data_IF_372816437212
#
_entry.id   IF_372816437212
#
_cell.length_a   1.000
_cell.length_b   1.000
_cell.length_c   1.000
_cell.angle_alpha   90.00
_cell.angle_beta   90.00
_cell.angle_gamma   90.00
#
_symmetry.space_group_name_H-M   'P 1'
#
loop_
_entity.id
_entity.type
_entity.pdbx_description
1 polymer ?
#
# COMPACT_ATOMS: atom_id res chain seq x y z
N UNK A 1 7.49 44.35 3.67
CA UNK A 1 7.94 43.65 2.40
C UNK A 1 7.72 42.04 2.14
N UNK A 2 7.98 41.50 3.12
CA UNK A 2 8.31 39.72 3.22
C UNK A 2 7.15 38.79 3.63
N UNK A 3 6.23 39.56 4.43
CA UNK A 3 4.85 38.74 4.73
C UNK A 3 3.66 39.07 3.46
N UNK A 4 4.00 40.03 2.47
CA UNK A 4 2.75 39.73 1.26
C UNK A 4 3.38 38.58 0.61
N UNK A 5 4.44 38.69 -0.01
CA UNK A 5 5.20 38.01 -1.00
C UNK A 5 4.62 36.68 -0.45
N UNK A 6 5.12 36.55 0.76
CA UNK A 6 4.98 35.19 1.26
C UNK A 6 3.39 34.19 1.06
N UNK A 7 2.68 35.40 1.56
CA UNK A 7 1.03 35.18 1.56
C UNK A 7 0.61 34.94 0.19
N UNK A 8 1.37 36.08 -0.60
CA UNK A 8 0.88 35.38 -2.19
C UNK A 8 1.51 33.96 -3.18
N UNK A 9 2.46 33.86 -2.49
CA UNK A 9 3.03 32.77 -2.75
C UNK A 9 2.10 31.35 -2.13
N UNK A 10 1.66 31.69 -0.96
CA UNK A 10 1.28 30.59 -0.43
C UNK A 10 -0.37 30.63 -1.05
N UNK A 11 -1.25 31.62 -1.64
CA UNK A 11 -2.27 31.62 -2.30
C UNK A 11 -2.24 31.16 -3.49
N UNK A 12 -0.83 31.37 -4.06
CA UNK A 12 -0.97 30.72 -5.64
C UNK A 12 -1.25 29.38 -5.75
N UNK A 13 -2.32 28.80 -6.22
CA UNK A 13 -2.26 27.25 -6.85
C UNK A 13 -1.31 26.47 -7.28
N UNK A 14 -0.93 27.50 -8.61
CA UNK A 14 0.07 26.89 -9.25
C UNK A 14 1.47 26.58 -8.74
N UNK A 15 1.43 27.29 -7.36
CA UNK A 15 2.69 27.14 -6.65
C UNK A 15 2.87 26.69 -5.77
N UNK A 16 1.61 26.04 -5.45
CA UNK A 16 0.98 24.93 -4.09
C UNK A 16 1.35 24.15 -4.93
N UNK A 17 0.50 23.53 -6.18
CA UNK A 17 0.61 22.32 -6.93
C UNK A 17 1.86 21.70 -7.75
N UNK A 18 3.09 22.67 -8.02
CA UNK A 18 4.47 22.30 -7.88
C UNK A 18 5.17 22.50 -7.08
N UNK A 19 4.94 23.12 -5.60
CA UNK A 19 5.96 22.43 -5.01
C UNK A 19 5.37 21.10 -4.05
N UNK A 20 4.18 20.47 -4.22
CA UNK A 20 3.31 19.76 -3.46
C UNK A 20 4.62 18.07 -3.95
N UNK A 21 4.95 17.79 -4.99
CA UNK A 21 6.36 17.09 -4.88
C UNK A 21 7.38 17.22 -4.21
N UNK A 22 8.10 18.76 -3.41
CA UNK A 22 8.82 19.18 -2.64
C UNK A 22 8.14 19.08 -1.27
N UNK A 23 6.85 18.64 -1.05
CA UNK A 23 6.27 18.88 0.44
C UNK A 23 6.47 17.18 1.39
N UNK A 24 6.60 16.79 0.55
CA UNK A 24 7.03 15.01 1.01
C UNK A 24 7.56 15.09 2.06
N UNK A 25 8.51 16.18 2.31
CA UNK A 25 9.44 15.88 3.54
C UNK A 25 8.40 16.08 4.85
N UNK A 26 7.37 16.31 5.19
CA UNK A 26 6.75 17.72 6.26
C UNK A 26 5.55 16.89 6.24
N UNK A 27 4.88 16.30 5.39
CA UNK A 27 3.69 15.35 5.72
C UNK A 27 3.72 13.55 5.42
N UNK A 28 4.77 12.95 5.87
CA UNK A 28 4.58 11.69 6.06
C UNK A 28 3.59 11.61 7.87
N UNK A 29 2.49 11.43 7.34
CA UNK A 29 1.37 10.67 8.25
C UNK A 29 2.40 9.84 9.25
N UNK A 30 2.17 9.94 10.88
CA UNK A 30 2.71 8.70 11.31
C UNK A 30 2.51 7.44 11.12
N UNK A 31 3.39 6.96 11.01
CA UNK A 31 3.02 5.02 10.94
C UNK A 31 1.82 4.43 11.43
N UNK A 32 0.81 4.39 11.00
CA UNK A 32 -0.24 4.07 11.78
C UNK A 32 0.06 2.24 12.79
N UNK A 33 -0.53 2.72 14.23
CA UNK A 33 -0.22 1.31 15.03
C UNK A 33 -1.29 0.11 14.44
N UNK A 34 -1.17 -0.65 14.18
CA UNK A 34 -2.18 -1.90 14.04
C UNK A 34 -2.89 -2.70 15.43
N UNK A 35 -3.56 -2.46 16.04
CA UNK A 35 -3.43 -3.57 17.31
C UNK A 35 -3.10 -4.95 17.00
N UNK A 36 -2.42 -5.77 18.06
CA UNK A 36 -2.20 -6.95 17.78
C UNK A 36 -3.78 -7.84 17.96
N UNK A 37 -3.54 -8.96 16.88
CA UNK A 37 -4.47 -9.70 16.94
C UNK A 37 -4.60 -10.48 18.00
N UNK A 38 -5.54 -10.65 18.50
CA UNK A 38 -6.07 -11.93 19.66
C UNK A 38 -6.57 -13.28 19.56
N UNK A 39 -6.44 -13.47 18.82
CA UNK A 39 -7.05 -14.68 18.26
C UNK A 39 -6.32 -14.99 16.95
N UNK A 40 -6.18 -16.89 16.77
CA UNK A 40 -6.13 -17.00 15.23
C UNK A 40 -7.35 -16.70 13.93
N UNK A 41 -6.82 -16.74 12.94
CA UNK A 41 -7.47 -16.38 11.95
C UNK A 41 -8.44 -14.74 12.11
N UNK A 42 -8.16 -14.23 13.48
CA UNK A 42 -9.43 -12.77 13.09
C UNK A 42 -8.88 -11.70 12.23
N UNK A 43 -7.66 -12.18 12.08
CA UNK A 43 -7.00 -10.68 11.01
C UNK A 43 -6.12 -11.52 9.81
N UNK A 44 -6.40 -11.75 8.86
CA UNK A 44 -5.37 -12.37 7.50
C UNK A 44 -5.42 -10.92 6.52
N UNK A 45 -4.20 -11.29 6.27
CA UNK A 45 -3.65 -10.63 5.26
C UNK A 45 -3.34 -11.30 4.27
N UNK A 46 -4.23 -10.77 2.89
CA UNK A 46 -4.18 -10.99 1.57
C UNK A 46 -3.36 -10.07 0.93
N UNK A 47 -1.98 -10.21 0.17
CA UNK A 47 -1.35 -9.76 -1.02
C UNK A 47 -0.85 -10.34 -1.83
N UNK A 48 -1.20 -9.49 -2.97
CA UNK A 48 -0.16 -10.39 -4.48
C UNK A 48 0.95 -9.96 -4.46
N UNK A 49 2.09 -10.57 -5.02
CA UNK A 49 3.20 -10.63 -5.46
C UNK A 49 3.24 -10.87 -6.89
N UNK A 50 4.14 -9.52 -7.70
CA UNK A 50 3.50 -9.56 -9.30
C UNK A 50 3.76 -9.11 -9.88
N UNK A 51 3.93 -9.38 -11.42
CA UNK A 51 5.27 -9.33 -12.63
C UNK A 51 6.09 -10.09 -12.46
N UNK A 52 6.23 -11.22 -12.12
CA UNK A 52 7.57 -12.51 -11.95
C UNK A 52 7.28 -13.20 -13.37
N UNK A 53 8.40 -13.55 -14.03
CA UNK A 53 8.43 -14.78 -14.74
C UNK A 53 7.82 -15.66 -14.43
N UNK A 54 6.96 -15.89 -16.29
CA UNK A 54 5.95 -16.90 -15.93
C UNK A 54 6.38 -18.03 -15.50
N UNK A 55 5.53 -18.88 -14.45
CA UNK A 55 6.05 -20.43 -14.13
C UNK A 55 4.80 -20.93 -14.44
N UNK A 56 4.77 -21.99 -15.14
CA UNK A 56 3.69 -22.80 -15.37
C UNK A 56 2.13 -21.84 -15.69
N UNK A 57 2.13 -21.08 -16.67
CA UNK A 57 0.70 -19.82 -16.58
C UNK A 57 0.97 -19.09 -15.45
N UNK A 58 1.65 -19.16 -14.64
CA UNK A 58 1.48 -18.01 -13.40
C UNK A 58 2.68 -17.11 -13.10
N UNK A 59 1.85 -15.87 -13.07
CA UNK A 59 2.85 -14.50 -13.13
C UNK A 59 2.70 -13.74 -11.55
N UNK A 60 1.77 -14.34 -10.80
CA UNK A 60 1.52 -13.60 -9.61
C UNK A 60 1.84 -15.19 -8.38
N UNK A 61 2.15 -14.61 -6.90
CA UNK A 61 2.01 -15.55 -6.02
C UNK A 61 0.95 -14.61 -5.07
N UNK A 62 -0.21 -14.83 -4.92
CA UNK A 62 -0.92 -14.44 -3.93
C UNK A 62 -0.18 -15.01 -2.41
N UNK A 63 -0.03 -14.21 -1.24
CA UNK A 63 0.28 -14.83 -0.28
C UNK A 63 -0.54 -14.28 0.82
N UNK A 64 -1.39 -15.10 1.83
CA UNK A 64 -1.82 -14.98 2.78
C UNK A 64 -1.08 -15.77 3.90
N UNK A 65 -1.66 -14.50 5.08
CA UNK A 65 -0.91 -14.32 6.33
C UNK A 65 -1.74 -14.05 7.14
N UNK A 66 -1.70 -15.23 8.38
CA UNK A 66 -2.70 -15.01 9.92
C UNK A 66 -1.60 -13.44 10.34
N UNK A 67 -2.39 -13.02 11.07
CA UNK A 67 -1.44 -11.78 11.55
C UNK A 67 -1.41 -12.20 12.85
N UNK A 68 -2.01 -13.46 13.55
CA UNK A 68 -1.67 -13.96 14.79
C UNK A 68 -0.37 -14.47 14.84
N UNK A 69 -0.61 -15.87 14.23
CA UNK A 69 0.02 -16.80 14.02
C UNK A 69 1.94 -16.60 13.20
N UNK A 70 1.36 -15.43 13.03
CA UNK A 70 2.59 -15.26 11.42
C UNK A 70 2.66 -16.23 10.38
N UNK A 71 1.42 -17.05 10.39
CA UNK A 71 1.80 -18.40 9.42
C UNK A 71 1.54 -17.87 7.89
N UNK A 72 2.55 -18.38 7.16
CA UNK A 72 2.25 -17.66 5.46
C UNK A 72 2.02 -19.31 5.02
N UNK A 73 0.99 -18.85 4.04
CA UNK A 73 0.58 -19.56 2.70
C UNK A 73 0.65 -18.23 1.57
N UNK A 74 1.06 -19.70 0.41
CA UNK A 74 1.23 -18.96 -0.57
C UNK A 74 1.35 -19.62 -2.07
N UNK A 75 0.15 -19.34 -2.63
CA UNK A 75 -0.64 -19.88 -3.76
C UNK A 75 -0.21 -18.87 -5.31
N UNK A 76 0.55 -19.68 -6.35
CA UNK A 76 0.94 -19.34 -7.43
C UNK A 76 -0.69 -19.08 -8.24
N UNK A 77 -0.82 -17.74 -8.68
CA UNK A 77 -1.93 -17.00 -9.78
C UNK A 77 -1.76 -16.89 -10.85
N UNK A 78 -2.14 -16.81 -12.11
CA UNK A 78 -2.15 -16.08 -13.82
C UNK A 78 -2.86 -14.80 -13.36
N UNK A 79 -3.19 -13.96 -12.51
CA UNK A 79 -4.14 -12.68 -12.42
C UNK A 79 -4.13 -12.89 -10.93
N UNK A 80 -4.69 -11.25 -11.08
CA UNK A 80 -5.10 -10.84 -9.90
C UNK A 80 -6.34 -10.29 -9.57
N UNK A 81 -7.43 -11.39 -10.31
CA UNK A 81 -8.75 -11.16 -10.24
C UNK A 81 -9.41 -11.64 -9.26
N UNK A 82 -10.58 -10.87 -8.75
CA UNK A 82 -11.37 -11.61 -7.71
C UNK A 82 -11.63 -13.11 -7.45
N UNK A 83 -12.02 -13.30 -8.92
CA UNK A 83 -12.53 -14.86 -9.02
C UNK A 83 -11.32 -15.59 -8.74
N UNK A 84 -10.21 -15.41 -9.33
CA UNK A 84 -8.80 -15.96 -9.19
C UNK A 84 -8.58 -16.39 -7.64
N UNK A 85 -8.75 -14.93 -6.51
CA UNK A 85 -9.04 -15.07 -5.38
C UNK A 85 -9.67 -15.87 -4.57
N UNK A 86 -10.49 -15.88 -5.05
CA UNK A 86 -11.99 -16.47 -4.28
C UNK A 86 -11.17 -17.96 -4.59
N UNK A 87 -11.46 -18.18 -5.86
CA UNK A 87 -10.86 -19.76 -6.21
C UNK A 87 -9.85 -20.67 -5.15
N UNK A 88 -8.57 -19.79 -5.07
CA UNK A 88 -7.06 -20.32 -4.28
C UNK A 88 -7.42 -20.83 -2.72
#
# INVERSE_FOLDING_TARGET
>A
MSKGIKSMVRSCVKCQRSHSDTVTQYTKSPIGTFALANSRFAHIHIVFIGSLPPSDGNQFCMTIIDRFTRWPEVIPTPDMTAETTARA
#
